data_IF_308720152687
#
_entry.id   IF_308720152687
#
_cell.length_a   1.000
_cell.length_b   1.000
_cell.length_c   1.000
_cell.angle_alpha   90.00
_cell.angle_beta   90.00
_cell.angle_gamma   90.00
#
_symmetry.space_group_name_H-M   'P 1'
#
loop_
_entity.id
_entity.type
_entity.pdbx_description
1 polymer ?
#
# COMPACT_ATOMS: atom_id res chain seq x y z
N UNK A 1 24.17 -46.68 27.90
CA UNK A 1 23.93 -45.64 27.09
C UNK A 1 24.37 -43.72 27.69
N UNK A 2 25.44 -43.42 27.00
CA UNK A 2 26.20 -42.16 27.56
C UNK A 2 25.63 -41.23 26.56
N UNK A 3 24.66 -40.29 27.30
CA UNK A 3 23.77 -39.50 26.68
C UNK A 3 25.21 -38.19 26.91
N UNK A 4 25.46 -38.06 25.62
CA UNK A 4 26.22 -37.12 25.58
C UNK A 4 25.18 -35.66 25.48
N UNK A 5 24.84 -34.86 26.31
CA UNK A 5 23.83 -33.36 25.85
C UNK A 5 25.06 -32.59 25.74
N UNK A 6 24.87 -32.47 24.14
CA UNK A 6 25.98 -31.26 23.91
C UNK A 6 24.59 -29.95 23.33
N UNK A 7 24.97 -28.87 24.35
CA UNK A 7 24.80 -27.52 24.25
C UNK A 7 22.58 -27.70 24.43
N UNK A 8 22.64 -27.03 24.76
CA UNK A 8 21.28 -26.27 25.03
C UNK A 8 20.93 -25.46 23.24
N UNK A 9 20.24 -26.26 22.42
CA UNK A 9 19.66 -26.00 20.88
C UNK A 9 19.43 -24.53 21.29
N UNK A 10 19.21 -23.72 22.33
CA UNK A 10 18.55 -22.44 22.75
C UNK A 10 19.13 -21.66 23.45
N UNK A 11 19.24 -20.59 22.64
CA UNK A 11 20.31 -19.36 24.05
C UNK A 11 18.89 -19.13 24.95
N UNK A 12 19.28 -19.58 25.82
CA UNK A 12 18.42 -18.76 26.91
C UNK A 12 18.60 -17.56 27.86
N UNK A 13 18.54 -16.22 27.55
CA UNK A 13 18.80 -15.42 29.07
C UNK A 13 18.04 -15.91 30.27
N UNK A 14 18.57 -15.56 31.39
CA UNK A 14 17.66 -15.53 32.55
C UNK A 14 16.62 -14.76 33.05
N UNK A 15 16.56 -13.58 32.07
CA UNK A 15 15.65 -13.03 32.12
C UNK A 15 14.66 -12.92 31.01
N UNK A 16 14.56 -13.95 30.33
CA UNK A 16 13.71 -14.59 29.07
C UNK A 16 13.31 -15.84 29.87
N UNK A 17 13.71 -16.65 31.16
CA UNK A 17 13.34 -17.92 31.37
C UNK A 17 11.97 -17.84 31.66
N UNK A 18 11.04 -16.77 31.94
CA UNK A 18 9.68 -17.01 32.47
C UNK A 18 8.69 -16.96 31.50
N UNK A 19 9.23 -16.78 29.68
CA UNK A 19 8.65 -16.34 28.75
C UNK A 19 9.10 -18.02 27.97
N UNK A 20 10.12 -18.18 28.23
CA UNK A 20 10.34 -19.76 27.85
C UNK A 20 9.43 -21.09 28.42
N UNK A 21 9.94 -21.08 29.65
CA UNK A 21 8.78 -21.91 30.70
C UNK A 21 6.92 -21.69 30.43
N UNK A 22 6.71 -20.23 29.64
CA UNK A 22 5.36 -20.37 29.29
C UNK A 22 5.25 -20.97 27.96
N UNK A 23 6.11 -21.37 26.85
CA UNK A 23 6.38 -21.58 25.21
C UNK A 23 6.59 -22.96 25.26
N UNK A 24 7.49 -23.24 25.89
CA UNK A 24 8.69 -24.35 25.66
C UNK A 24 7.66 -26.03 26.13
N UNK A 25 7.18 -26.54 25.50
CA UNK A 25 6.10 -27.61 25.63
C UNK A 25 6.85 -28.76 27.06
N UNK A 26 8.46 -28.65 27.14
CA UNK A 26 9.03 -29.52 27.93
C UNK A 26 8.52 -29.08 28.97
N UNK A 27 9.07 -27.30 29.20
CA UNK A 27 9.28 -26.55 30.74
C UNK A 27 7.71 -26.54 30.97
N UNK A 28 7.11 -26.46 30.62
CA UNK A 28 5.61 -26.24 30.59
C UNK A 28 4.85 -27.47 31.54
N UNK A 29 5.29 -28.66 30.77
CA UNK A 29 4.95 -30.02 31.57
C UNK A 29 5.99 -30.53 32.73
N UNK A 30 7.01 -29.86 32.76
CA UNK A 30 7.85 -29.75 34.02
C UNK A 30 7.20 -28.67 34.97
N UNK A 31 6.77 -27.91 34.57
CA UNK A 31 5.97 -26.73 35.84
C UNK A 31 4.22 -27.25 36.65
N UNK A 32 4.28 -27.78 35.02
CA UNK A 32 2.75 -28.96 36.01
C UNK A 32 2.93 -29.72 37.41
N UNK A 33 4.12 -30.02 37.22
CA UNK A 33 4.44 -31.27 38.11
C UNK A 33 5.15 -30.90 38.94
N UNK A 34 6.23 -29.52 39.30
CA UNK A 34 7.02 -29.07 40.17
C UNK A 34 7.02 -27.71 40.67
N UNK A 35 5.88 -26.91 39.63
CA UNK A 35 5.52 -25.57 40.23
C UNK A 35 6.62 -24.31 39.06
N UNK A 36 5.79 -23.80 38.20
CA UNK A 36 6.69 -22.51 37.37
C UNK A 36 8.33 -22.40 38.26
N UNK A 37 7.92 -21.57 39.61
CA UNK A 37 8.69 -21.11 39.98
C UNK A 37 9.69 -22.23 39.97
N UNK A 38 9.63 -22.94 40.61
CA UNK A 38 11.05 -24.34 40.78
C UNK A 38 11.40 -24.48 39.48
N UNK A 39 10.51 -25.10 38.37
CA UNK A 39 11.23 -25.40 37.11
C UNK A 39 12.40 -23.59 36.87
N UNK A 40 11.94 -22.62 36.72
CA UNK A 40 12.53 -21.37 36.51
C UNK A 40 14.20 -21.01 37.29
N UNK A 41 14.37 -21.42 39.14
CA UNK A 41 15.00 -21.81 39.67
C UNK A 41 16.29 -23.22 39.09
N UNK A 42 15.70 -24.10 38.64
CA UNK A 42 16.49 -24.87 38.25
C UNK A 42 17.27 -25.16 36.97
N UNK A 43 16.42 -24.14 35.94
CA UNK A 43 16.93 -23.78 35.04
C UNK A 43 17.74 -22.68 35.18
N UNK A 44 17.54 -21.82 35.92
CA UNK A 44 18.61 -20.51 36.13
C UNK A 44 19.73 -21.29 36.61
N UNK A 45 19.92 -22.20 37.50
CA UNK A 45 20.87 -23.03 38.42
C UNK A 45 21.45 -23.51 37.07
N UNK A 46 20.93 -24.52 36.33
CA UNK A 46 22.07 -24.75 35.35
C UNK A 46 21.90 -23.68 34.28
N UNK A 47 21.98 -22.49 34.11
CA UNK A 47 22.41 -21.71 33.42
C UNK A 47 23.69 -21.33 33.92
N UNK A 48 23.90 -20.71 35.86
CA UNK A 48 24.69 -20.51 36.09
C UNK A 48 25.82 -21.11 36.59
N UNK A 49 25.57 -22.76 36.29
CA UNK A 49 26.33 -23.91 36.24
C UNK A 49 27.46 -23.75 34.97
N UNK A 50 27.35 -23.37 34.14
CA UNK A 50 27.85 -23.13 32.71
C UNK A 50 28.70 -22.47 33.13
N UNK A 51 30.05 -22.97 32.39
CA UNK A 51 31.85 -22.51 32.58
C UNK A 51 31.81 -21.59 31.32
N UNK A 52 30.95 -21.30 30.28
CA UNK A 52 30.78 -20.61 29.21
C UNK A 52 29.23 -19.47 29.57
N UNK A 53 28.68 -19.43 30.52
CA UNK A 53 27.89 -18.13 31.12
C UNK A 53 28.49 -17.00 30.30
N UNK A 54 27.93 -16.02 29.94
CA UNK A 54 28.50 -14.06 29.63
C UNK A 54 27.43 -13.71 30.39
N UNK A 55 27.91 -12.69 30.90
CA UNK A 55 26.71 -11.15 31.23
C UNK A 55 26.63 -10.71 29.88
N UNK A 56 25.75 -10.46 28.94
CA UNK A 56 25.66 -9.62 27.68
C UNK A 56 24.90 -8.35 27.57
N UNK A 57 25.72 -7.42 27.66
CA UNK A 57 25.70 -6.03 27.25
C UNK A 57 25.46 -5.58 25.75
N UNK A 58 24.12 -5.18 25.43
CA UNK A 58 23.48 -5.18 23.93
C UNK A 58 23.45 -3.77 23.39
N UNK A 59 24.39 -3.09 22.33
CA UNK A 59 23.97 -2.03 21.81
C UNK A 59 22.92 -1.42 21.38
N UNK A 60 22.28 0.23 21.87
CA UNK A 60 21.41 0.43 20.77
C UNK A 60 21.14 0.06 19.46
N UNK A 61 19.95 -0.23 18.96
CA UNK A 61 19.11 -0.61 17.89
C UNK A 61 19.73 -2.04 17.55
N UNK A 62 20.00 -2.88 18.85
CA UNK A 62 20.19 -4.63 18.59
C UNK A 62 19.28 -5.04 18.77
N UNK A 63 19.19 -6.44 18.21
CA UNK A 63 18.62 -7.89 18.69
C UNK A 63 19.19 -9.00 19.16
N UNK A 64 19.11 -9.38 20.07
CA UNK A 64 20.18 -10.68 20.63
C UNK A 64 20.09 -11.50 19.75
N UNK A 65 20.71 -12.28 19.06
CA UNK A 65 21.01 -13.26 18.18
C UNK A 65 21.74 -14.96 18.89
N UNK A 66 21.15 -15.89 18.63
CA UNK A 66 21.61 -17.31 19.06
C UNK A 66 22.25 -17.87 17.96
N UNK A 67 23.83 -17.59 18.30
CA UNK A 67 24.83 -18.09 17.52
C UNK A 67 26.06 -19.20 18.50
N UNK A 68 26.11 -20.39 17.87
CA UNK A 68 26.76 -21.20 18.50
C UNK A 68 27.92 -20.98 18.58
N UNK A 69 28.88 -20.38 19.79
CA UNK A 69 30.30 -19.71 20.31
C UNK A 69 30.16 -18.36 20.13
N UNK A 70 28.71 -17.67 20.22
CA UNK A 70 28.89 -16.59 20.39
C UNK A 70 27.79 -16.29 21.24
N UNK A 71 27.64 -16.22 22.80
CA UNK A 71 26.43 -16.23 23.82
C UNK A 71 25.92 -15.24 23.73
N UNK A 72 26.63 -14.19 23.32
CA UNK A 72 26.07 -12.43 23.22
C UNK A 72 25.71 -11.87 21.88
N UNK A 73 26.05 -13.06 21.10
CA UNK A 73 25.76 -12.61 19.46
C UNK A 73 24.44 -11.17 19.48
N UNK A 74 24.51 -10.29 18.26
CA UNK A 74 23.66 -9.90 18.20
C UNK A 74 23.22 -9.15 16.78
N UNK A 75 22.06 -8.89 16.19
CA UNK A 75 21.99 -8.56 14.76
C UNK A 75 21.34 -6.79 15.28
N UNK A 76 22.11 -6.04 14.22
CA UNK A 76 21.44 -4.59 14.17
C UNK A 76 20.12 -4.37 13.76
N UNK A 77 19.18 -3.88 14.08
CA UNK A 77 17.89 -3.33 13.21
C UNK A 77 17.89 -1.79 12.98
N UNK A 78 16.36 -1.72 12.64
CA UNK A 78 16.73 -0.50 12.44
C UNK A 78 17.43 0.32 11.36
N UNK A 79 17.54 -0.50 10.65
CA UNK A 79 18.57 -0.38 9.21
C UNK A 79 20.17 0.16 10.04
N UNK A 80 20.61 -0.15 11.06
CA UNK A 80 21.91 -0.03 11.85
C UNK A 80 22.74 -1.25 10.99
N UNK A 81 24.27 -0.67 10.88
CA UNK A 81 25.28 -1.89 10.97
C UNK A 81 26.27 -2.34 11.52
N UNK A 82 26.52 -3.71 11.75
CA UNK A 82 27.54 -3.49 12.98
C UNK A 82 29.11 -3.37 12.56
N UNK A 83 29.26 -3.08 13.77
CA UNK A 83 30.76 -2.39 13.49
C UNK A 83 31.50 -3.09 14.96
N UNK A 84 32.78 -2.94 14.63
CA UNK A 84 33.54 -2.94 13.74
C UNK A 84 32.78 -3.83 12.76
N UNK A 85 33.27 -3.74 11.31
CA UNK A 85 32.90 -4.86 10.31
C UNK A 85 33.94 -6.19 10.92
N UNK A 86 33.28 -7.43 11.23
CA UNK A 86 34.00 -8.28 11.38
C UNK A 86 33.00 -9.77 11.85
N UNK A 87 33.91 -10.67 12.99
CA UNK A 87 33.07 -11.64 13.44
C UNK A 87 32.76 -11.16 14.73
N UNK A 88 33.11 -9.73 15.46
CA UNK A 88 32.64 -9.25 16.98
C UNK A 88 32.23 -8.04 17.02
N UNK A 89 31.10 -7.73 16.36
CA UNK A 89 30.42 -6.67 16.29
C UNK A 89 30.46 -5.86 18.20
N UNK A 90 30.75 -4.60 17.76
CA UNK A 90 29.72 -4.28 19.37
C UNK A 90 29.59 -3.24 19.50
N UNK A 91 29.37 -2.16 18.28
CA UNK A 91 28.07 -1.94 17.97
C UNK A 91 27.34 -1.54 17.38
N UNK A 92 25.93 -0.86 16.71
CA UNK A 92 25.36 -0.66 15.47
C UNK A 92 25.15 0.61 15.15
N UNK A 93 26.12 0.90 14.21
CA UNK A 93 26.09 2.21 13.81
C UNK A 93 25.36 2.70 12.38
N UNK A 94 25.14 4.17 12.32
CA UNK A 94 24.86 4.50 11.56
C UNK A 94 25.26 5.55 10.55
N UNK A 95 26.69 4.87 9.55
CA UNK A 95 27.94 6.01 8.87
C UNK A 95 27.11 6.22 7.96
N UNK A 96 27.70 7.48 7.40
CA UNK A 96 27.66 8.25 6.27
C UNK A 96 27.99 6.86 5.15
N UNK A 97 27.07 6.86 3.63
CA UNK A 97 26.17 7.71 3.57
C UNK A 97 24.73 7.86 3.70
N UNK A 98 24.58 6.72 5.41
CA UNK A 98 23.11 7.19 5.78
C UNK A 98 23.03 7.78 6.54
N UNK A 99 21.56 8.67 7.26
CA UNK A 99 21.78 9.23 8.02
C UNK A 99 20.37 8.42 9.40
N UNK A 100 20.80 8.83 10.46
CA UNK A 100 19.79 8.55 11.17
C UNK A 100 18.58 9.32 11.59
N UNK A 101 17.29 8.82 11.21
CA UNK A 101 16.13 9.87 11.59
C UNK A 101 14.79 8.94 12.35
N UNK A 102 14.57 9.94 13.62
CA UNK A 102 13.29 9.16 13.96
C UNK A 102 13.55 7.91 14.88
N UNK A 103 14.98 7.17 14.94
CA UNK A 103 15.81 5.87 15.42
C UNK A 103 15.76 4.84 14.13
N UNK A 104 15.39 5.72 13.05
CA UNK A 104 15.96 4.82 11.98
C UNK A 104 17.21 5.03 11.04
N UNK A 105 18.08 4.10 10.93
CA UNK A 105 19.04 4.48 10.10
C UNK A 105 18.60 3.97 8.48
N UNK A 106 19.00 4.98 7.74
CA UNK A 106 18.19 5.13 5.98
C UNK A 106 19.02 5.74 5.41
N UNK A 107 18.73 5.87 3.96
CA UNK A 107 19.85 6.99 3.08
C UNK A 107 18.46 8.03 2.67
N UNK A 108 18.80 9.04 3.64
CA UNK A 108 17.49 9.88 3.80
C UNK A 108 18.55 11.96 2.99
N UNK A 109 17.87 12.32 2.65
CA UNK A 109 18.69 13.52 1.60
C UNK A 109 18.75 14.00 3.47
N UNK A 110 17.26 14.26 4.16
CA UNK A 110 16.96 15.35 4.75
C UNK A 110 16.38 14.34 6.23
N UNK A 111 16.36 14.40 7.68
CA UNK A 111 15.28 13.60 8.07
C UNK A 111 13.74 14.23 7.98
N UNK A 112 12.59 13.66 8.10
CA UNK A 112 11.43 13.86 8.50
C UNK A 112 11.24 13.93 9.53
N UNK A 113 10.84 15.68 10.23
CA UNK A 113 10.37 16.26 11.19
C UNK A 113 9.21 15.16 11.57
N UNK A 114 8.99 14.52 12.84
CA UNK A 114 8.27 13.97 13.61
C UNK A 114 6.55 14.93 13.27
N UNK A 115 6.71 16.21 13.43
CA UNK A 115 5.47 17.06 12.66
C UNK A 115 5.03 16.24 11.10
N UNK A 116 3.58 15.69 11.06
CA UNK A 116 3.25 15.61 10.13
C UNK A 116 3.08 17.29 9.41
N UNK A 117 4.09 17.16 7.84
CA UNK A 117 4.14 18.05 7.35
C UNK A 117 2.30 18.41 6.75
N UNK A 118 1.85 19.77 7.72
CA UNK A 118 0.34 20.19 7.46
C UNK A 118 0.17 19.63 6.15
N UNK A 119 -0.88 18.65 5.89
CA UNK A 119 -1.29 17.91 4.90
C UNK A 119 -2.69 18.98 3.82
N UNK A 120 -1.69 20.14 2.96
CA UNK A 120 -2.43 21.24 3.28
C UNK A 120 -3.87 21.41 1.96
N UNK A 121 -4.23 19.90 2.06
CA UNK A 121 -5.52 20.15 1.61
C UNK A 121 -5.72 19.01 1.86
N UNK A 122 -6.88 19.16 2.80
CA UNK A 122 -8.17 18.37 3.46
C UNK A 122 -9.51 18.07 2.35
N UNK A 123 -8.57 18.56 0.64
CA UNK A 123 -9.62 18.52 0.15
C UNK A 123 -9.19 18.58 -1.52
N UNK A 124 -9.60 18.63 -2.27
CA UNK A 124 -8.95 19.32 -3.50
C UNK A 124 -8.29 20.43 -3.56
N UNK A 125 -7.26 21.11 -4.39
CA UNK A 125 -6.87 22.08 -4.99
C UNK A 125 -7.75 23.38 -5.44
N UNK A 126 -7.98 24.19 -5.46
CA UNK A 126 -8.60 25.59 -5.84
C UNK A 126 -9.03 25.18 -7.72
N UNK A 127 -10.88 25.31 -8.00
CA UNK A 127 -10.55 24.54 -9.09
C UNK A 127 -10.70 23.28 -9.77
N UNK A 128 -10.68 22.42 -8.75
CA UNK A 128 -10.81 20.54 -8.58
C UNK A 128 -11.76 20.56 -7.73
N UNK A 129 -12.54 19.15 -8.19
CA UNK A 129 -13.62 18.66 -7.36
C UNK A 129 -13.46 17.29 -6.68
N UNK A 130 -13.61 16.48 -5.45
CA UNK A 130 -13.27 15.59 -4.84
C UNK A 130 -14.25 14.20 -5.76
N UNK A 131 -14.06 13.53 -6.88
CA UNK A 131 -14.88 12.54 -7.45
C UNK A 131 -14.54 11.23 -6.76
N UNK A 132 -15.68 10.02 -6.82
CA UNK A 132 -15.49 9.02 -6.46
C UNK A 132 -15.32 8.37 -7.52
N UNK A 133 -13.63 7.18 -7.20
CA UNK A 133 -13.29 6.03 -8.39
C UNK A 133 -13.89 5.16 -8.59
N UNK A 134 -14.41 4.54 -9.69
CA UNK A 134 -15.25 3.83 -10.07
C UNK A 134 -13.86 2.53 -10.07
N UNK A 135 -14.62 1.68 -9.84
CA UNK A 135 -13.70 0.31 -9.35
C UNK A 135 -12.84 0.11 -8.56
N UNK A 136 -12.92 0.98 -7.63
CA UNK A 136 -12.27 0.68 -6.22
C UNK A 136 -13.33 0.79 -4.62
N UNK A 137 -13.10 1.23 -3.62
CA UNK A 137 -13.43 1.07 -2.66
C UNK A 137 -14.41 2.22 -2.62
N UNK A 138 -16.05 2.29 -1.59
CA UNK A 138 -16.35 3.46 -1.31
C UNK A 138 -15.89 4.57 -0.85
N UNK A 139 -14.49 4.63 -0.26
CA UNK A 139 -13.78 5.63 0.11
C UNK A 139 -12.71 5.56 -0.62
N UNK A 140 -12.75 5.51 -1.96
CA UNK A 140 -11.41 5.87 -2.96
C UNK A 140 -12.11 7.15 -3.32
N UNK A 141 -11.27 8.54 -3.52
CA UNK A 141 -11.65 9.31 -4.39
C UNK A 141 -10.38 10.31 -4.83
N UNK A 142 -10.40 10.89 -5.91
CA UNK A 142 -9.70 11.81 -6.85
C UNK A 142 -9.92 13.13 -7.15
N UNK A 143 -9.11 13.52 -7.69
CA UNK A 143 -9.23 15.62 -7.81
C UNK A 143 -9.61 15.43 -9.02
N UNK A 144 -10.66 15.78 -9.70
CA UNK A 144 -11.20 16.04 -10.92
C UNK A 144 -12.05 17.46 -11.64
N UNK A 145 -10.62 18.05 -12.48
CA UNK A 145 -11.14 19.63 -12.84
C UNK A 145 -12.71 19.48 -13.96
N UNK A 146 -13.85 19.16 -13.21
CA UNK A 146 -15.02 18.87 -13.97
C UNK A 146 -15.70 20.23 -14.50
N UNK A 147 -15.00 21.25 -14.61
CA UNK A 147 -14.90 22.05 -16.30
C UNK A 147 -14.49 22.13 -17.26
N UNK A 148 -13.35 21.00 -17.20
CA UNK A 148 -13.23 20.49 -18.90
C UNK A 148 -12.57 18.94 -18.65
N UNK A 149 -12.91 18.00 -17.99
CA UNK A 149 -12.65 16.90 -17.96
C UNK A 149 -13.92 16.07 -18.69
N UNK A 150 -13.29 15.00 -19.46
CA UNK A 150 -14.43 14.42 -20.23
C UNK A 150 -15.57 13.49 -19.78
N UNK A 151 -14.95 13.00 -18.61
CA UNK A 151 -15.93 11.34 -18.00
C UNK A 151 -16.63 12.02 -16.86
N UNK A 152 -16.19 13.43 -15.93
CA UNK A 152 -17.35 14.01 -15.51
C UNK A 152 -17.18 15.44 -15.00
N UNK A 153 -17.84 15.88 -16.86
CA UNK A 153 -17.74 16.71 -16.69
C UNK A 153 -19.51 17.74 -16.34
N UNK A 154 -19.01 19.17 -15.57
CA UNK A 154 -20.19 19.51 -14.97
C UNK A 154 -20.11 19.31 -13.49
N UNK A 155 -19.59 17.94 -13.57
CA UNK A 155 -19.78 17.16 -11.76
C UNK A 155 -19.05 16.27 -11.91
N UNK A 156 -18.98 15.15 -11.04
CA UNK A 156 -18.68 13.95 -10.85
C UNK A 156 -19.72 12.75 -10.89
N UNK A 157 -18.89 11.80 -11.65
CA UNK A 157 -19.96 10.73 -12.30
C UNK A 157 -19.83 9.71 -10.91
N UNK A 158 -19.28 9.29 -9.95
CA UNK A 158 -19.46 9.15 -9.08
C UNK A 158 -19.42 10.28 -7.71
N UNK A 159 -20.57 10.48 -7.41
CA UNK A 159 -20.33 11.63 -6.22
C UNK A 159 -20.31 11.04 -5.03
N UNK A 160 -19.24 11.88 -4.07
CA UNK A 160 -18.40 11.21 -2.96
C UNK A 160 -19.87 11.47 -1.41
N UNK A 161 -20.74 12.30 -1.74
CA UNK A 161 -21.73 12.84 -1.18
C UNK A 161 -22.88 13.27 -1.60
N UNK A 162 -23.90 12.96 -0.65
CA UNK A 162 -25.35 13.28 -1.19
C UNK A 162 -25.41 15.33 -1.15
N UNK A 163 -25.88 15.66 -2.28
CA UNK A 163 -26.11 16.71 -2.88
C UNK A 163 -24.65 17.17 -3.23
N UNK A 164 -23.71 16.54 -4.38
CA UNK A 164 -22.89 16.98 -5.03
C UNK A 164 -23.40 17.08 -6.56
N UNK A 165 -23.14 17.89 -7.62
CA UNK A 165 -23.25 17.76 -8.48
C UNK A 165 -22.81 16.50 -9.02
N UNK A 166 -23.87 16.09 -9.93
CA UNK A 166 -23.73 15.02 -11.11
C UNK A 166 -23.11 15.48 -12.33
N UNK A 167 -21.68 14.50 -12.60
CA UNK A 167 -21.33 14.62 -13.67
C UNK A 167 -21.53 13.89 -15.04
N UNK A 168 -21.33 14.30 -16.08
CA UNK A 168 -22.05 13.67 -17.38
C UNK A 168 -20.70 12.82 -18.04
N UNK A 169 -19.99 11.64 -18.55
CA UNK A 169 -19.20 11.18 -19.35
C UNK A 169 -19.59 11.85 -20.99
N UNK A 170 -19.22 12.97 -21.63
CA UNK A 170 -19.36 13.49 -22.58
C UNK A 170 -19.12 12.41 -23.90
N UNK A 171 -18.26 11.64 -23.65
CA UNK A 171 -18.09 10.48 -24.64
C UNK A 171 -18.73 9.25 -24.72
N UNK A 172 -19.69 8.77 -23.42
CA UNK A 172 -20.67 7.79 -23.93
C UNK A 172 -21.66 8.43 -24.40
N UNK A 173 -21.98 9.52 -24.91
CA UNK A 173 -22.82 10.63 -25.40
C UNK A 173 -23.11 9.72 -27.16
N UNK A 174 -24.43 8.69 -27.25
CA UNK A 174 -24.62 8.41 -28.80
C UNK A 174 -24.33 9.18 -30.15
N UNK A 175 -24.15 8.85 -30.73
CA UNK A 175 -23.83 9.35 -32.04
C UNK A 175 -22.65 10.21 -32.11
N UNK A 176 -21.68 10.78 -30.77
CA UNK A 176 -20.64 11.13 -30.95
C UNK A 176 -19.28 10.99 -31.10
N UNK A 177 -18.87 11.69 -32.59
CA UNK A 177 -17.28 11.46 -33.02
C UNK A 177 -15.68 12.45 -32.40
N UNK A 178 -16.39 13.52 -31.61
CA UNK A 178 -15.63 14.82 -31.53
C UNK A 178 -16.15 15.48 -30.77
N UNK A 179 -15.46 15.37 -29.33
CA UNK A 179 -16.60 16.47 -28.18
C UNK A 179 -15.75 16.53 -26.93
N UNK A 180 -15.77 18.15 -26.31
CA UNK A 180 -14.86 18.68 -25.40
C UNK A 180 -15.81 18.46 -23.94
N UNK A 181 -14.91 18.86 -23.07
CA UNK A 181 -15.58 19.51 -22.05
C UNK A 181 -15.11 20.70 -21.63
N UNK A 182 -16.29 21.76 -21.82
CA UNK A 182 -16.10 23.09 -22.17
C UNK A 182 -16.81 24.09 -20.38
N UNK A 183 -15.82 24.72 -19.64
CA UNK A 183 -17.14 25.39 -18.15
C UNK A 183 -17.73 24.14 -18.03
N UNK A 184 -17.73 23.20 -17.84
CA UNK A 184 -18.36 21.92 -17.45
C UNK A 184 -19.77 21.77 -17.97
N UNK A 185 -19.66 21.67 -19.26
CA UNK A 185 -20.83 21.34 -20.56
C UNK A 185 -20.03 20.76 -21.65
N UNK A 186 -20.56 19.52 -22.17
CA UNK A 186 -20.14 18.69 -23.24
C UNK A 186 -20.31 19.95 -24.70
N UNK A 187 -20.07 19.83 -25.29
CA UNK A 187 -19.32 20.90 -26.68
C UNK A 187 -18.95 19.87 -27.78
N UNK A 188 -19.99 19.27 -28.25
CA UNK A 188 -19.91 18.49 -29.70
C UNK A 188 -19.40 19.00 -30.67
N UNK A 189 -17.87 18.72 -30.99
CA UNK A 189 -18.05 18.95 -32.27
C UNK A 189 -18.17 17.84 -34.01
N UNK A 190 -18.41 17.26 -33.68
CA UNK A 190 -18.76 16.48 -34.44
C UNK A 190 -19.38 15.17 -34.76
N UNK A 191 -20.66 14.81 -35.29
CA UNK A 191 -21.07 13.37 -35.32
C UNK A 191 -20.69 12.48 -36.25
N UNK A 192 -21.08 10.84 -35.66
CA UNK A 192 -20.53 9.78 -36.69
C UNK A 192 -21.77 10.48 -38.01
N UNK A 193 -21.39 9.62 -38.96
CA UNK A 193 -21.86 9.28 -40.06
C UNK A 193 -23.33 9.01 -39.83
N UNK A 194 -24.77 9.88 -40.39
CA UNK A 194 -26.40 9.42 -39.73
C UNK A 194 -26.71 10.33 -38.94
N UNK A 195 -25.78 10.91 -38.00
CA UNK A 195 -26.40 11.69 -37.29
C UNK A 195 -26.02 13.46 -37.18
N UNK A 196 -26.30 14.49 -37.02
CA UNK A 196 -26.13 15.64 -36.87
C UNK A 196 -26.50 16.07 -35.14
N UNK A 197 -25.33 17.34 -34.87
CA UNK A 197 -25.55 18.34 -33.82
C UNK A 197 -26.65 18.64 -33.31
N UNK A 198 -27.27 18.27 -32.10
CA UNK A 198 -27.98 18.91 -32.12
C UNK A 198 -28.28 20.57 -31.84
N UNK A 199 -29.63 21.23 -31.65
CA UNK A 199 -29.66 23.03 -31.69
C UNK A 199 -28.90 23.06 -30.41
N UNK A 200 -29.10 22.50 -29.22
CA UNK A 200 -28.35 22.83 -27.75
C UNK A 200 -26.73 22.31 -28.33
N UNK A 201 -26.04 21.86 -29.22
CA UNK A 201 -24.46 21.54 -29.03
C UNK A 201 -24.28 20.87 -28.36
N UNK A 202 -24.98 19.79 -27.43
CA UNK A 202 -24.67 19.10 -26.66
C UNK A 202 -24.91 17.35 -26.54
N UNK A 203 -25.29 17.05 -28.27
CA UNK A 203 -26.18 15.86 -28.28
C UNK A 203 -25.66 15.63 -29.47
N UNK A 204 -25.63 14.35 -30.10
CA UNK A 204 -25.66 14.17 -31.87
C UNK A 204 -27.56 13.43 -31.76
N UNK A 205 -27.86 13.33 -32.70
CA UNK A 205 -29.09 13.16 -32.95
C UNK A 205 -29.50 12.46 -34.51
N UNK A 206 -29.65 11.53 -34.55
CA UNK A 206 -29.78 10.66 -35.76
C UNK A 206 -30.70 11.22 -36.79
N UNK A 207 -30.14 11.04 -38.13
CA UNK A 207 -30.86 11.88 -38.81
C UNK A 207 -31.19 10.52 -40.65
N UNK A 208 -32.58 10.04 -40.46
CA UNK A 208 -32.88 8.56 -41.07
C UNK A 208 -32.85 9.22 -42.38
N UNK A 209 -32.84 10.29 -42.93
CA UNK A 209 -32.60 10.93 -44.17
C UNK A 209 -31.28 10.87 -44.81
N UNK A 210 -30.50 10.60 -44.12
CA UNK A 210 -28.84 10.43 -44.57
C UNK A 210 -28.12 9.12 -43.92
N UNK A 211 -28.96 8.46 -43.79
CA UNK A 211 -28.07 7.00 -43.66
C UNK A 211 -27.89 6.03 -44.63
N UNK A 212 -26.69 6.00 -45.47
CA UNK A 212 -26.58 5.50 -46.56
C UNK A 212 -27.22 4.13 -46.85
N UNK A 213 -27.57 3.61 -45.64
CA UNK A 213 -28.31 2.47 -45.39
C UNK A 213 -29.78 2.24 -46.04
N UNK A 214 -30.25 3.18 -45.89
CA UNK A 214 -31.66 3.58 -45.77
C UNK A 214 -31.95 3.95 -47.20
N UNK A 215 -30.99 4.94 -47.37
CA UNK A 215 -30.92 5.93 -48.91
C UNK A 215 -30.46 4.50 -50.19
N UNK A 216 -29.56 3.61 -49.95
CA UNK A 216 -29.63 2.38 -50.70
C UNK A 216 -30.78 1.50 -50.71
N UNK A 217 -31.45 1.41 -49.82
CA UNK A 217 -32.44 0.16 -49.26
C UNK A 217 -33.84 1.32 -50.19
N UNK A 218 -34.21 2.31 -50.49
CA UNK A 218 -34.80 3.29 -50.66
C UNK A 218 -35.01 3.21 -52.33
N UNK A 219 -33.50 3.47 -53.07
CA UNK A 219 -32.93 3.13 -54.28
C UNK A 219 -32.54 1.75 -54.93
N UNK A 220 -33.15 0.75 -53.96
CA UNK A 220 -31.85 -0.27 -54.40
C UNK A 220 -33.02 -1.25 -55.04
N UNK A 221 -34.36 -1.16 -55.29
CA UNK A 221 -35.74 -2.44 -55.94
C UNK A 221 -35.90 -1.94 -57.11
N UNK A 222 -35.19 -2.40 -57.96
CA UNK A 222 -35.20 -2.14 -59.67
C UNK A 222 -34.15 -2.83 -60.36
N UNK A 223 -33.50 -3.95 -60.41
CA UNK A 223 -33.41 -4.91 -61.30
C UNK A 223 -34.60 -5.82 -61.55
N UNK A 224 -35.05 -5.85 -62.35
CA UNK A 224 -36.58 -6.82 -62.88
C UNK A 224 -34.78 -7.11 -64.52
N UNK A 225 -34.80 -8.41 -64.35
CA UNK A 225 -34.11 -9.13 -65.67
C UNK A 225 -35.02 -8.60 -66.70
N UNK A 226 -34.66 -7.35 -67.26
CA UNK A 226 -35.18 -8.00 -69.61
C UNK A 226 -35.50 -9.06 -69.86
N UNK A 227 -36.27 -9.98 -69.89
CA UNK A 227 -36.44 -11.01 -71.36
C UNK A 227 -36.50 -11.21 -72.47
#
# INVERSE_FOLDING_TARGET
MTQNWHSPDACICISNLPLFVSTNVVAITGSALVGRAKVIAILTDMIKSCDKQETCYYPPHSVPVCKYGSPCGFTCKDGYTPYPSGPHPTQCVCNKPYTECNGKCGFYYACPSGHVKRDTHKGCQQGLTACGVLGRNAKSWECVNTQDDLESCGGCIIPLHLGQEEGVDCTAIPGISDVSCVRGRCDVHRCMPGYEISSTGDSCVYIEDTDPVFLAAQYGLEHSPLV
#
